data_IF_164460783013
#
_entry.id   IF_164460783013
#
_cell.length_a   1.000
_cell.length_b   1.000
_cell.length_c   1.000
_cell.angle_alpha   90.00
_cell.angle_beta   90.00
_cell.angle_gamma   90.00
#
_symmetry.space_group_name_H-M   'P 1'
#
loop_
_entity.id
_entity.type
_entity.pdbx_description
1 polymer ?
#
# COMPACT_ATOMS: atom_id res chain seq x y z
N UNK A 1 -5.27 15.76 13.43
CA UNK A 1 -5.86 16.81 12.49
C UNK A 1 -4.31 16.76 11.53
N UNK A 2 -3.10 17.56 12.34
CA UNK A 2 -2.23 18.02 10.95
C UNK A 2 -1.63 16.00 10.67
N UNK A 3 -1.35 14.83 10.96
CA UNK A 3 -1.30 14.11 10.70
C UNK A 3 -2.01 13.23 9.28
N UNK A 4 -3.43 13.36 9.89
CA UNK A 4 -4.27 12.50 8.54
C UNK A 4 -4.69 13.48 7.14
N UNK A 5 -3.99 14.98 7.04
CA UNK A 5 -4.03 15.97 6.28
C UNK A 5 -2.56 15.76 5.39
N UNK A 6 -1.78 15.22 6.09
CA UNK A 6 -0.16 14.75 5.57
C UNK A 6 -0.13 13.37 4.98
N UNK A 7 -1.09 12.57 5.35
CA UNK A 7 -1.28 11.18 4.97
C UNK A 7 -1.70 11.47 3.55
N UNK A 8 -2.94 12.10 3.76
CA UNK A 8 -4.24 12.19 2.33
C UNK A 8 -3.45 12.87 1.52
N UNK A 9 -2.58 13.77 1.49
CA UNK A 9 -1.71 14.50 0.53
C UNK A 9 -0.90 14.24 0.18
N UNK A 10 -0.01 12.96 1.08
CA UNK A 10 0.68 11.58 0.56
C UNK A 10 0.10 10.90 -0.75
N UNK A 11 -0.96 9.85 -0.08
CA UNK A 11 -1.95 9.38 -0.86
C UNK A 11 -2.22 9.97 -2.24
N UNK A 12 -2.64 10.87 -2.38
CA UNK A 12 -3.30 11.87 -3.57
C UNK A 12 -2.27 12.15 -4.82
N UNK A 13 -0.71 12.44 -4.19
CA UNK A 13 0.15 12.96 -5.13
C UNK A 13 0.73 11.06 -5.24
N UNK A 14 0.58 10.63 -4.14
CA UNK A 14 1.21 8.96 -4.72
C UNK A 14 0.64 8.30 -6.43
N UNK A 15 -0.93 8.24 -5.91
CA UNK A 15 -1.56 7.76 -6.94
C UNK A 15 -1.96 8.27 -8.26
N UNK A 16 -1.79 9.55 -8.13
CA UNK A 16 -1.62 10.65 -9.16
C UNK A 16 -0.40 10.07 -10.34
N UNK A 17 0.58 10.18 -9.46
CA UNK A 17 2.07 9.66 -9.96
C UNK A 17 2.18 8.12 -10.34
N UNK A 18 1.69 7.52 -9.39
CA UNK A 18 1.10 5.85 -9.79
C UNK A 18 0.33 5.66 -10.80
N UNK A 19 -0.66 5.74 -11.20
CA UNK A 19 -1.52 6.07 -12.67
C UNK A 19 -0.44 6.75 -13.83
N UNK A 20 0.11 8.19 -13.93
CA UNK A 20 0.97 8.88 -15.05
C UNK A 20 1.68 7.08 -15.39
N UNK A 21 2.37 7.06 -14.58
CA UNK A 21 3.80 6.32 -14.75
C UNK A 21 3.12 4.99 -15.17
N UNK A 22 1.95 4.17 -14.80
CA UNK A 22 2.17 2.51 -14.86
C UNK A 22 0.90 2.78 -16.00
N UNK A 23 0.22 4.03 -16.49
CA UNK A 23 -0.87 3.63 -17.37
C UNK A 23 -1.12 2.88 -18.50
N UNK A 24 0.13 2.58 -18.59
CA UNK A 24 0.53 2.00 -20.30
C UNK A 24 1.52 0.78 -19.74
N UNK A 25 2.31 0.46 -18.72
CA UNK A 25 3.60 -0.30 -18.20
C UNK A 25 2.65 -1.84 -18.18
N UNK A 26 3.84 -2.97 -18.19
CA UNK A 26 2.46 -4.26 -18.15
C UNK A 26 1.13 -4.78 -18.74
N UNK A 27 1.30 -3.70 -19.56
CA UNK A 27 -0.18 -4.44 -20.60
C UNK A 27 -0.39 -5.89 -21.14
N UNK A 28 0.97 -6.17 -21.65
CA UNK A 28 1.24 -7.65 -22.16
C UNK A 28 0.81 -8.20 -20.88
N UNK A 29 1.41 -8.11 -19.59
CA UNK A 29 0.75 -9.17 -18.46
C UNK A 29 -0.44 -9.39 -17.77
N UNK A 30 -0.90 -7.68 -18.04
CA UNK A 30 -2.23 -7.29 -17.89
C UNK A 30 -3.08 -8.55 -18.94
N UNK A 31 -2.84 -8.37 -20.24
CA UNK A 31 -3.85 -8.97 -20.84
C UNK A 31 -4.22 -10.40 -20.55
N UNK A 32 -2.91 -10.76 -20.16
CA UNK A 32 -2.45 -12.63 -19.84
C UNK A 32 -3.68 -12.71 -18.74
N UNK A 33 -3.22 -11.76 -17.57
CA UNK A 33 -4.66 -11.98 -16.17
C UNK A 33 -5.44 -11.82 -17.14
N UNK A 34 -6.15 -10.71 -17.72
CA UNK A 34 -7.19 -10.28 -18.38
C UNK A 34 -7.81 -11.94 -18.44
N UNK A 35 -6.96 -12.74 -19.58
CA UNK A 35 -7.54 -14.00 -20.44
C UNK A 35 -7.81 -15.12 -19.00
N UNK A 36 -6.83 -15.26 -18.12
CA UNK A 36 -6.68 -16.47 -17.46
C UNK A 36 -7.86 -15.99 -16.11
N UNK A 37 -8.07 -14.82 -16.14
CA UNK A 37 -9.26 -14.66 -15.04
C UNK A 37 -10.44 -15.01 -15.50
N UNK A 38 -10.68 -15.39 -17.20
CA UNK A 38 -12.08 -15.82 -17.81
C UNK A 38 -13.29 -14.24 -17.81
N UNK A 39 -12.51 -13.11 -17.26
CA UNK A 39 -13.22 -11.72 -17.47
C UNK A 39 -12.91 -11.18 -18.48
N UNK A 40 -12.40 -11.72 -19.35
CA UNK A 40 -12.46 -11.21 -21.23
C UNK A 40 -13.68 -11.03 -21.81
N UNK A 41 -15.01 -11.50 -21.10
CA UNK A 41 -16.19 -11.64 -21.56
C UNK A 41 -16.67 -10.49 -21.15
N UNK A 42 -16.69 -10.26 -19.85
CA UNK A 42 -17.66 -9.00 -18.99
C UNK A 42 -17.29 -7.71 -19.33
N UNK A 43 -15.52 -7.34 -19.09
CA UNK A 43 -14.86 -6.16 -19.17
C UNK A 43 -13.92 -5.94 -20.58
N UNK A 44 -14.29 -4.91 -21.18
CA UNK A 44 -13.49 -4.70 -22.19
C UNK A 44 -12.00 -4.75 -21.45
N UNK A 45 -10.95 -4.50 -22.85
CA UNK A 45 -9.76 -4.39 -22.52
C UNK A 45 -8.95 -3.16 -21.51
N UNK A 46 -9.63 -1.70 -22.12
CA UNK A 46 -8.97 -0.76 -20.79
C UNK A 46 -9.72 -0.52 -19.59
N UNK A 47 -11.08 -0.84 -19.78
CA UNK A 47 -11.83 -1.03 -18.46
C UNK A 47 -11.00 -1.89 -17.21
N UNK A 48 -10.56 -3.17 -17.74
CA UNK A 48 -9.92 -4.26 -17.47
C UNK A 48 -8.57 -3.45 -16.96
N UNK A 49 -7.63 -3.24 -17.67
CA UNK A 49 -6.59 -2.56 -17.06
C UNK A 49 -6.65 -1.54 -16.19
N UNK A 50 -7.70 -0.88 -16.64
CA UNK A 50 -8.05 0.29 -15.40
C UNK A 50 -8.39 -0.14 -13.52
N UNK A 51 -9.38 -0.94 -14.06
CA UNK A 51 -9.44 -1.38 -12.73
C UNK A 51 -8.34 -2.45 -11.96
N UNK A 52 -7.80 -3.20 -13.00
CA UNK A 52 -6.45 -3.59 -12.39
C UNK A 52 -4.85 -2.91 -11.67
N UNK A 53 -4.90 -1.91 -12.39
CA UNK A 53 -3.89 -0.74 -12.05
C UNK A 53 -4.93 -0.05 -11.33
N UNK A 54 -5.81 0.41 -10.59
CA UNK A 54 -6.55 0.99 -9.29
C UNK A 54 -6.54 0.12 -8.28
N UNK A 55 -6.79 -0.68 -8.24
CA UNK A 55 -6.92 -2.26 -7.23
C UNK A 55 -5.30 -2.19 -6.88
N UNK A 56 -4.00 -1.96 -7.62
CA UNK A 56 -2.93 -2.27 -7.95
C UNK A 56 -2.11 -1.17 -6.91
N UNK A 57 -2.24 -0.06 -7.04
CA UNK A 57 -2.38 1.40 -6.55
C UNK A 57 -2.80 1.18 -5.29
N UNK A 58 -4.31 0.47 -4.75
CA UNK A 58 -4.67 0.80 -3.70
C UNK A 58 -4.19 -0.24 -2.58
N UNK A 59 -3.77 -1.36 -3.56
CA UNK A 59 -2.83 -2.36 -2.56
C UNK A 59 -1.59 -1.68 -2.02
N UNK A 60 -0.88 -0.93 -3.11
CA UNK A 60 0.06 -0.23 -2.82
C UNK A 60 -0.02 0.95 -1.66
N UNK A 61 -0.92 1.68 -1.41
CA UNK A 61 -1.27 2.76 -0.99
C UNK A 61 -1.51 1.71 0.80
N UNK A 62 -2.29 1.16 0.61
CA UNK A 62 -2.45 0.19 2.02
C UNK A 62 -1.55 -0.46 2.86
N UNK A 63 -0.27 -0.99 2.04
CA UNK A 63 0.95 -1.79 2.70
C UNK A 63 1.83 -0.43 2.73
N UNK A 64 1.76 0.80 2.37
CA UNK A 64 2.80 1.81 2.44
C UNK A 64 1.98 2.53 4.19
N UNK A 65 0.77 2.12 4.19
CA UNK A 65 0.49 2.97 5.15
C UNK A 65 0.00 2.17 6.88
N UNK A 66 0.11 0.65 6.46
CA UNK A 66 0.30 -0.49 7.45
C UNK A 66 1.47 -0.53 7.89
N UNK A 67 2.66 -0.08 6.49
CA UNK A 67 3.70 -0.74 7.32
C UNK A 67 4.40 0.62 8.27
N UNK A 68 4.11 1.89 7.91
CA UNK A 68 4.35 2.62 8.71
C UNK A 68 4.02 2.80 10.01
N UNK A 69 2.78 2.48 9.98
CA UNK A 69 2.06 2.03 11.41
C UNK A 69 2.56 1.02 12.40
N UNK A 70 2.81 -0.44 11.71
CA UNK A 70 3.83 -1.16 12.20
C UNK A 70 5.18 -0.68 12.82
N UNK A 71 5.90 0.01 11.93
CA UNK A 71 7.14 0.75 12.26
C UNK A 71 6.95 1.86 13.37
N UNK A 72 5.95 2.39 13.68
CA UNK A 72 6.25 3.54 14.72
C UNK A 72 5.35 2.85 15.90
N UNK A 73 4.85 1.64 15.27
CA UNK A 73 4.21 0.94 16.96
C UNK A 73 6.02 -0.05 17.38
N UNK A 74 6.55 -0.17 16.84
CA UNK A 74 8.46 -1.37 17.02
C UNK A 74 8.10 -2.16 16.48
N UNK A 75 7.06 -2.67 15.67
CA UNK A 75 7.08 -4.37 14.63
C UNK A 75 7.42 -4.50 13.38
N UNK A 76 8.79 -3.17 13.52
CA UNK A 76 9.43 -3.58 12.15
C UNK A 76 10.72 -3.23 12.42
N UNK A 77 11.87 -3.66 12.52
CA UNK A 77 13.05 -3.25 12.51
C UNK A 77 13.72 -2.17 11.06
N UNK A 78 13.27 -2.31 10.19
CA UNK A 78 13.20 -1.30 9.52
C UNK A 78 12.57 -0.04 8.73
N UNK A 79 13.26 0.75 9.15
CA UNK A 79 12.41 2.33 9.78
C UNK A 79 12.52 3.19 8.18
N UNK A 80 11.77 3.49 7.52
CA UNK A 80 11.30 4.51 6.66
C UNK A 80 10.78 6.05 7.71
N UNK A 81 10.07 5.95 8.42
CA UNK A 81 10.62 7.21 9.59
C UNK A 81 11.76 8.10 9.59
N UNK A 82 12.04 9.28 10.05
CA UNK A 82 13.20 9.99 10.20
C UNK A 82 14.18 9.65 10.68
N UNK A 83 13.90 9.07 12.14
CA UNK A 83 14.92 8.14 12.46
C UNK A 83 15.80 6.92 11.88
N UNK A 84 15.27 5.96 11.41
CA UNK A 84 15.38 4.94 10.36
C UNK A 84 16.19 5.57 9.07
N UNK A 85 15.78 6.60 8.30
CA UNK A 85 16.50 7.22 7.30
C UNK A 85 17.65 7.80 7.71
N UNK A 86 18.08 8.67 8.72
CA UNK A 86 19.45 9.11 9.10
C UNK A 86 19.98 7.94 9.37
N UNK A 87 19.71 7.00 9.97
CA UNK A 87 20.47 5.80 10.20
C UNK A 87 20.38 4.96 9.08
N UNK A 88 20.25 4.76 8.21
CA UNK A 88 20.47 4.33 7.07
C UNK A 88 21.52 4.88 6.04
N UNK A 89 21.03 6.50 5.97
CA UNK A 89 21.80 7.62 5.73
C UNK A 89 23.93 7.51 6.25
N UNK A 90 23.53 6.99 7.53
CA UNK A 90 25.01 7.04 7.96
C UNK A 90 25.65 5.35 7.41
N UNK A 91 24.84 4.89 7.20
CA UNK A 91 25.29 3.41 6.92
C UNK A 91 25.74 3.17 5.52
N UNK A 92 25.51 3.74 4.40
CA UNK A 92 25.23 4.01 2.60
C UNK A 92 25.38 5.37 2.38
N UNK A 93 26.95 5.48 2.11
CA UNK A 93 27.77 6.76 1.84
C UNK A 93 27.09 7.18 0.28
N UNK A 94 26.49 6.01 -0.35
CA UNK A 94 26.17 6.34 -1.98
C UNK A 94 24.49 6.38 -2.52
N UNK A 95 23.86 5.69 -1.24
CA UNK A 95 22.47 5.26 -1.29
C UNK A 95 21.56 5.78 -0.90
N UNK A 96 21.12 6.91 -0.18
CA UNK A 96 21.22 7.87 0.63
C UNK A 96 19.82 8.36 -0.21
N UNK A 97 19.35 8.39 -1.53
CA UNK A 97 18.43 8.38 -2.06
C UNK A 97 17.75 6.68 -2.74
N UNK A 98 18.17 6.18 -2.52
CA UNK A 98 17.55 4.68 -2.92
C UNK A 98 16.57 3.73 -1.83
N UNK A 99 15.65 4.68 -1.55
CA UNK A 99 14.60 4.84 -0.65
C UNK A 99 13.54 3.82 -0.67
N UNK A 100 13.58 3.10 -2.27
CA UNK A 100 13.02 1.67 -2.70
C UNK A 100 13.17 0.48 -1.79
N UNK A 101 14.73 0.51 -1.79
CA UNK A 101 15.56 -0.39 -1.10
C UNK A 101 14.96 -0.65 0.72
N UNK A 102 14.77 0.38 0.95
CA UNK A 102 14.36 0.37 2.27
C UNK A 102 12.83 -0.38 2.53
N UNK A 103 11.95 -0.05 1.57
CA UNK A 103 10.78 -0.46 1.46
C UNK A 103 10.70 -1.34 1.15
N UNK A 104 11.26 -2.07 -0.09
CA UNK A 104 11.48 -3.36 -0.01
C UNK A 104 12.11 -4.48 0.86
N UNK A 105 13.28 -4.32 1.70
CA UNK A 105 13.59 -4.43 2.59
C UNK A 105 12.73 -4.47 3.86
N UNK A 106 11.42 -4.09 4.28
CA UNK A 106 10.70 -3.61 5.36
C UNK A 106 9.32 -4.48 4.64
N UNK A 107 9.27 -4.99 3.64
CA UNK A 107 8.35 -5.61 2.94
C UNK A 107 8.77 -6.74 3.02
N UNK A 108 10.16 -7.49 3.10
CA UNK A 108 10.55 -9.04 2.93
C UNK A 108 10.46 -9.10 4.40
N UNK A 109 10.61 -8.03 5.42
CA UNK A 109 10.35 -8.56 6.63
C UNK A 109 9.12 -8.89 7.40
N UNK A 110 8.36 -7.88 6.78
CA UNK A 110 7.09 -8.31 6.93
C UNK A 110 6.54 -9.33 6.42
N UNK A 111 6.83 -9.54 5.29
CA UNK A 111 6.63 -11.33 4.68
C UNK A 111 7.30 -12.17 5.56
N UNK A 112 8.50 -12.13 6.13
CA UNK A 112 9.09 -13.45 7.03
C UNK A 112 8.17 -13.43 8.19
N UNK A 113 7.58 -12.51 9.12
CA UNK A 113 7.05 -12.55 9.92
C UNK A 113 6.69 -13.47 10.31
N UNK A 114 7.01 -14.18 12.10
CA UNK A 114 5.81 -14.74 12.43
C UNK A 114 4.41 -15.04 12.25
N UNK A 115 4.17 -13.90 12.56
CA UNK A 115 2.50 -13.56 12.87
C UNK A 115 1.73 -13.75 11.47
N UNK A 116 1.12 -15.19 11.10
CA UNK A 116 0.18 -15.23 10.05
C UNK A 116 -0.58 -13.80 9.65
N UNK A 117 -0.96 -13.25 10.07
CA UNK A 117 -1.51 -11.94 9.87
C UNK A 117 -1.27 -10.99 9.24
N UNK A 118 -0.17 -10.65 10.08
CA UNK A 118 0.86 -9.51 9.48
C UNK A 118 1.71 -10.24 7.73
N UNK A 119 2.28 -11.20 8.15
CA UNK A 119 2.64 -12.42 6.84
C UNK A 119 1.29 -11.95 5.83
N UNK A 120 0.10 -12.31 6.39
CA UNK A 120 -1.05 -12.69 4.69
C UNK A 120 -1.03 -11.39 4.46
N UNK A 121 -1.00 -10.24 5.06
CA UNK A 121 -1.34 -8.59 4.59
C UNK A 121 -0.03 -8.56 3.15
N UNK A 122 0.90 -8.81 3.57
CA UNK A 122 2.28 -8.10 2.45
C UNK A 122 2.84 -9.67 1.44
N UNK A 123 1.48 -10.93 1.90
CA UNK A 123 2.24 -11.71 0.78
C UNK A 123 2.04 -11.39 -0.65
N UNK A 124 3.00 -12.05 -1.29
CA UNK A 124 3.00 -11.69 -2.82
C UNK A 124 1.95 -12.08 -3.59
N UNK A 125 1.44 -11.05 -4.50
CA UNK A 125 0.07 -11.08 -5.19
C UNK A 125 0.56 -10.63 -6.83
N UNK A 126 -0.52 -10.88 -7.14
CA UNK A 126 -0.19 -9.96 -9.24
C UNK A 126 -0.09 -8.90 -9.79
N UNK A 127 -0.63 -8.02 -8.44
CA UNK A 127 -0.94 -6.45 -8.28
C UNK A 127 0.54 -5.60 -7.75
N UNK A 128 1.48 -6.92 -7.87
CA UNK A 128 3.17 -6.22 -7.41
C UNK A 128 3.71 -6.28 -8.05
N UNK A 129 3.55 -6.42 -9.56
CA UNK A 129 3.95 -6.20 -10.77
C UNK A 129 4.19 -4.25 -11.02
N UNK A 130 4.01 -4.05 -10.16
CA UNK A 130 3.74 -2.06 -10.11
C UNK A 130 4.83 -1.89 -9.35
N UNK A 131 6.01 -1.38 -8.83
CA UNK A 131 7.31 -1.29 -7.94
C UNK A 131 7.07 0.28 -7.00
N UNK A 132 6.98 -0.10 -6.04
CA UNK A 132 7.68 1.74 -5.79
C UNK A 132 8.51 1.82 -5.61
N UNK A 133 9.17 2.35 -6.99
CA UNK A 133 10.26 3.02 -7.13
C UNK A 133 11.00 4.22 -6.53
N UNK A 134 11.93 5.14 -6.84
CA UNK A 134 12.91 5.86 -6.16
C UNK A 134 11.57 7.17 -5.88
N UNK A 135 11.15 7.57 -7.23
CA UNK A 135 10.11 8.60 -7.38
C UNK A 135 8.93 8.39 -6.51
N UNK A 136 8.17 7.07 -6.13
CA UNK A 136 7.09 6.93 -5.81
C UNK A 136 7.71 6.58 -3.79
N UNK A 137 8.55 6.30 -3.72
CA UNK A 137 9.35 6.09 -1.84
C UNK A 137 9.34 7.63 -1.97
N UNK A 138 9.93 8.56 -2.62
CA UNK A 138 10.31 9.78 -2.50
C UNK A 138 9.05 10.55 -1.62
N UNK A 139 7.80 10.39 -2.55
CA UNK A 139 6.52 10.79 -2.04
C UNK A 139 6.63 10.32 -0.65
N UNK A 140 6.39 9.35 -0.79
CA UNK A 140 6.55 8.71 0.91
C UNK A 140 6.62 9.01 1.96
N UNK A 141 8.67 9.64 1.44
CA UNK A 141 9.11 10.13 2.82
C UNK A 141 9.05 11.48 2.83
N UNK A 142 8.81 12.55 1.34
CA UNK A 142 8.70 13.50 1.97
C UNK A 142 7.07 13.89 3.15
N UNK A 143 6.19 12.98 2.75
CA UNK A 143 5.10 13.42 3.29
C UNK A 143 4.77 12.72 4.79
N UNK A 144 5.57 11.40 5.07
CA UNK A 144 5.67 10.71 6.12
C UNK A 144 6.35 10.87 7.24
N UNK A 145 8.09 10.71 6.82
CA UNK A 145 9.02 10.82 7.87
C UNK A 145 9.06 10.98 8.98
N UNK A 146 8.76 12.42 9.09
CA UNK A 146 8.24 13.03 10.89
C UNK A 146 6.71 12.80 11.10
N UNK A 147 6.35 12.45 10.43
CA UNK A 147 5.00 11.54 10.95
C UNK A 147 5.06 10.61 12.47
N UNK A 148 4.29 10.18 13.32
CA UNK A 148 4.14 9.89 13.97
C UNK A 148 2.96 9.01 14.05
N UNK A 149 2.61 7.67 13.86
CA UNK A 149 1.35 6.83 13.42
C UNK A 149 0.93 5.70 14.60
N UNK A 150 1.46 6.02 15.71
CA UNK A 150 1.17 4.98 16.32
C UNK A 150 -0.10 4.54 17.40
N UNK A 151 -0.50 6.09 17.15
CA UNK A 151 -1.88 5.92 18.05
C UNK A 151 -2.58 6.44 16.84
N UNK A 152 -2.55 5.97 15.89
CA UNK A 152 -3.67 6.62 14.87
C UNK A 152 -5.08 5.36 15.13
N UNK A 153 -6.42 5.58 15.26
CA UNK A 153 -6.90 5.30 15.43
C UNK A 153 -7.91 4.36 14.58
N UNK A 154 -8.95 3.53 14.52
CA UNK A 154 -9.45 2.48 13.33
C UNK A 154 -10.20 3.90 12.59
N UNK A 155 -10.85 4.64 13.26
CA UNK A 155 -11.31 5.49 12.05
C UNK A 155 -11.21 6.71 11.48
N UNK A 156 -9.72 7.15 12.18
CA UNK A 156 -8.70 7.73 11.34
C UNK A 156 -8.42 7.02 9.94
N UNK A 157 -8.08 5.55 10.70
CA UNK A 157 -7.64 4.63 8.87
C UNK A 157 -8.74 4.45 8.37
N UNK A 158 -10.13 4.11 8.45
CA UNK A 158 -11.41 4.14 7.99
C UNK A 158 -11.21 5.60 7.30
N UNK A 159 -11.00 6.93 7.63
CA UNK A 159 -11.76 8.13 7.09
C UNK A 159 -10.34 8.44 5.72
N UNK A 160 -8.91 8.20 5.92
CA UNK A 160 -8.24 7.59 5.19
C UNK A 160 -8.62 6.68 4.15
N UNK A 161 -9.10 5.47 4.09
CA UNK A 161 -9.82 4.67 3.15
C UNK A 161 -11.10 5.23 1.93
N UNK A 162 -11.36 5.78 2.97
CA UNK A 162 -13.00 6.58 2.57
C UNK A 162 -12.18 7.80 1.31
N UNK A 163 -11.05 8.05 1.59
CA UNK A 163 -10.63 9.12 1.20
C UNK A 163 -9.88 9.07 -0.48
N UNK A 164 -9.32 7.77 -0.48
CA UNK A 164 -8.71 7.20 -1.67
C UNK A 164 -9.84 6.09 -2.33
N UNK A 165 -10.31 5.91 -1.51
CA UNK A 165 -11.54 4.50 -2.36
C UNK A 165 -13.16 4.75 -1.63
N UNK A 166 -13.64 5.74 -1.88
CA UNK A 166 -15.11 6.54 -1.72
C UNK A 166 -15.88 5.20 -2.02
N UNK A 167 -16.72 5.43 -1.36
CA UNK A 167 -18.98 4.62 -1.10
C UNK A 167 -18.58 4.53 -2.65
N UNK A 168 -18.56 5.35 -3.47
CA UNK A 168 -19.50 5.72 -4.87
C UNK A 168 -18.51 4.68 -5.30
N UNK A 169 -17.41 4.96 -5.43
CA UNK A 169 -16.08 4.29 -6.24
C UNK A 169 -16.32 3.20 -5.65
N UNK A 170 -16.02 2.79 -4.66
CA UNK A 170 -16.58 1.23 -4.47
C UNK A 170 -17.91 0.48 -5.22
N UNK A 171 -18.90 1.28 -5.14
CA UNK A 171 -20.03 0.99 -6.00
C UNK A 171 -19.79 0.55 -7.31
N UNK A 172 -19.58 1.70 -8.06
CA UNK A 172 -18.51 1.93 -9.41
C UNK A 172 -17.80 0.23 -9.69
N UNK A 173 -16.40 0.28 -9.26
CA UNK A 173 -15.75 -0.15 -9.69
C UNK A 173 -15.64 -1.84 -9.24
N UNK A 174 -16.49 -1.73 -7.59
CA UNK A 174 -16.52 -3.34 -6.92
C UNK A 174 -14.67 -3.80 -7.14
N UNK A 175 -13.83 -3.74 -6.81
CA UNK A 175 -12.66 -4.00 -6.68
C UNK A 175 -12.40 -5.31 -5.83
N UNK A 176 -13.40 -4.68 -4.74
CA UNK A 176 -13.30 -6.27 -3.68
C UNK A 176 -13.52 -7.58 -5.04
N UNK A 177 -14.41 -7.14 -5.33
CA UNK A 177 -15.39 -8.15 -6.63
C UNK A 177 -14.06 -9.00 -7.49
N UNK A 178 -13.55 -7.53 -8.05
CA UNK A 178 -12.38 -7.90 -9.10
C UNK A 178 -11.48 -8.64 -9.69
N UNK A 179 -11.28 -9.26 -10.16
CA UNK A 179 -10.39 -10.48 -10.34
C UNK A 179 -9.63 -10.93 -8.64
N UNK A 180 -8.36 -11.38 -8.72
CA UNK A 180 -7.59 -11.87 -7.41
C UNK A 180 -7.71 -11.29 -6.09
N UNK A 181 -7.44 -11.37 -4.81
CA UNK A 181 -7.70 -10.54 -3.82
C UNK A 181 -5.93 -9.77 -3.57
N UNK A 182 -6.28 -8.81 -3.62
CA UNK A 182 -5.50 -7.73 -3.16
C UNK A 182 -4.95 -7.80 -1.68
N UNK A 183 -4.00 -8.14 -0.96
CA UNK A 183 -4.09 -8.52 0.50
C UNK A 183 -4.13 -7.56 1.56
N UNK A 184 -3.13 -6.12 0.91
CA UNK A 184 -3.60 -5.35 2.13
C UNK A 184 -4.62 -4.49 2.04
N UNK A 185 -5.14 -4.04 0.51
CA UNK A 185 -6.62 -3.37 0.56
C UNK A 185 -7.48 -4.32 0.79
N UNK A 186 -7.32 -5.49 0.75
CA UNK A 186 -9.03 -6.65 1.33
C UNK A 186 -8.71 -6.37 2.98
N UNK A 187 -7.36 -6.45 3.23
CA UNK A 187 -7.21 -6.41 5.08
C UNK A 187 -7.66 -4.78 5.35
N UNK A 188 -7.42 -3.97 4.63
CA UNK A 188 -7.72 -2.09 5.31
C UNK A 188 -9.40 -2.32 5.29
N UNK A 189 -9.75 -2.96 3.87
CA UNK A 189 -11.57 -2.64 3.61
C UNK A 189 -12.10 -3.78 4.99
N UNK A 190 -11.26 -5.01 5.52
CA UNK A 190 -12.06 -5.75 6.62
C UNK A 190 -12.02 -4.90 8.04
N UNK A 191 -11.39 -3.70 7.85
CA UNK A 191 -11.09 -2.65 9.13
C UNK A 191 -12.23 -2.35 9.10
N UNK A 192 -13.72 -2.14 8.46
CA UNK A 192 -14.56 -1.22 7.99
C UNK A 192 -15.65 -2.30 8.98
N UNK A 193 -15.68 -3.49 8.61
CA UNK A 193 -16.66 -4.59 8.78
C UNK A 193 -16.44 -5.23 10.28
N UNK A 194 -15.07 -5.55 10.43
CA UNK A 194 -14.35 -5.69 11.52
C UNK A 194 -14.24 -5.00 13.01
N UNK A 195 -14.81 -5.37 14.21
CA UNK A 195 -14.37 -4.71 15.49
C UNK A 195 -12.61 -5.27 15.45
N UNK A 196 -11.65 -3.71 15.31
CA UNK A 196 -10.45 -3.47 15.16
C UNK A 196 -9.72 -4.20 16.68
N UNK A 197 -9.51 -5.34 16.74
CA UNK A 197 -9.34 -6.04 17.88
C UNK A 197 -7.49 -6.85 17.42
N UNK A 198 -7.28 -6.37 16.00
CA UNK A 198 -6.34 -7.02 15.43
C UNK A 198 -4.96 -6.20 16.14
N UNK A 199 -5.04 -5.37 16.71
CA UNK A 199 -3.92 -4.44 17.10
C UNK A 199 -3.67 -4.82 18.75
N UNK A 200 -4.63 -5.01 19.13
CA UNK A 200 -5.14 -5.27 20.93
C UNK A 200 -4.53 -6.59 20.71
N UNK A 201 -4.46 -7.44 19.88
CA UNK A 201 -3.85 -8.71 20.05
C UNK A 201 -2.06 -9.19 19.55
N UNK A 202 -1.52 -7.99 19.24
CA UNK A 202 -0.01 -8.61 18.50
C UNK A 202 0.84 -7.72 19.89
N UNK A 203 -0.02 -7.07 20.89
CA UNK A 203 1.15 -7.43 22.21
C UNK A 203 0.68 -8.50 23.34
N UNK A 204 0.14 -9.67 22.59
CA UNK A 204 0.03 -10.69 23.79
C UNK A 204 1.03 -11.96 23.25
#
# INVERSE_FOLDING_TARGET
MKVIKSIDEMLQNFIQTFFVKYKYENRGLMKKFRIDSRLNLELDEEKWCECFLFKACLNRCAQIIIMRILEDRGLIYSKMNRSGIEKWKQLVQNLGSSYHLLFDIGQQDLVADENKKINSIFRKSDYDIFVVDGELANIVIHYSADLNLSDISQEELIGILRKIYSLEQREEWKLEEFYKEAPALTYLLSIEKEDFTFWNRIKG
#
